data_IF_846163509040
#
_entry.id   IF_846163509040
#
_cell.length_a   1.000
_cell.length_b   1.000
_cell.length_c   1.000
_cell.angle_alpha   90.00
_cell.angle_beta   90.00
_cell.angle_gamma   90.00
#
_symmetry.space_group_name_H-M   'P 1'
#
loop_
_entity.id
_entity.type
_entity.pdbx_description
1 polymer ?
#
# COMPACT_ATOMS: atom_id res chain seq x y z
N UNK A 1 -1.70 9.63 2.55
CA UNK A 1 -2.68 8.89 3.40
C UNK A 1 -2.95 7.66 2.77
N UNK A 2 -3.30 6.46 3.55
CA UNK A 2 -3.41 5.46 2.74
C UNK A 2 -4.59 4.38 3.42
N UNK A 3 -5.18 3.76 2.85
CA UNK A 3 -6.56 2.69 3.70
C UNK A 3 -6.95 1.77 2.82
N UNK A 4 -7.47 0.61 3.40
CA UNK A 4 -7.89 -0.62 3.09
C UNK A 4 -9.11 -0.88 3.00
N UNK A 5 -9.79 -1.52 1.75
CA UNK A 5 -11.23 -1.79 1.60
C UNK A 5 -11.37 -2.77 0.80
N UNK A 6 -12.09 -4.29 1.84
CA UNK A 6 -12.18 -5.35 1.36
C UNK A 6 -10.19 -6.22 1.49
N UNK A 7 -9.98 -6.64 0.18
CA UNK A 7 -8.57 -7.11 -0.28
C UNK A 7 -7.55 -6.10 -0.75
N UNK A 8 -8.71 -4.79 -1.17
CA UNK A 8 -7.66 -3.49 -2.04
C UNK A 8 -7.00 -2.74 -0.51
N UNK A 9 -5.39 -1.65 -1.46
CA UNK A 9 -4.93 -1.49 -1.12
C UNK A 9 -5.03 0.13 -1.38
N UNK A 10 -5.40 1.39 -0.71
CA UNK A 10 -5.35 2.94 -1.29
C UNK A 10 -4.78 3.51 -0.99
N UNK A 11 -4.04 4.06 -1.25
CA UNK A 11 -2.55 4.96 -1.22
C UNK A 11 -2.58 6.39 -2.04
N UNK A 12 -3.21 7.66 -1.31
CA UNK A 12 -3.01 8.73 -2.06
C UNK A 12 -1.37 9.40 -2.17
N UNK A 13 -1.11 9.26 -3.55
CA UNK A 13 0.36 10.27 -3.23
C UNK A 13 0.48 11.48 -3.96
N UNK A 14 1.39 12.11 -3.53
CA UNK A 14 1.87 13.43 -3.63
C UNK A 14 1.90 13.76 -5.34
N UNK A 15 1.56 15.21 -5.53
CA UNK A 15 1.58 15.10 -7.16
C UNK A 15 2.88 15.75 -7.79
N UNK A 16 3.93 15.19 -7.11
CA UNK A 16 5.57 15.51 -7.70
C UNK A 16 6.19 14.32 -7.71
N UNK A 17 6.68 13.94 -8.77
CA UNK A 17 7.74 13.05 -8.81
C UNK A 17 8.56 12.64 -7.90
N UNK A 18 9.17 13.59 -7.05
CA UNK A 18 9.96 13.55 -6.14
C UNK A 18 9.43 13.15 -5.06
N UNK A 19 8.12 13.53 -4.70
CA UNK A 19 6.98 13.07 -3.32
C UNK A 19 6.94 11.80 -3.89
N UNK A 20 6.40 11.00 -4.60
CA UNK A 20 5.93 9.88 -5.13
C UNK A 20 7.00 8.31 -4.99
N UNK A 21 8.42 9.03 -5.07
CA UNK A 21 9.63 8.49 -5.30
C UNK A 21 9.53 8.00 -3.68
N UNK A 22 9.78 9.14 -2.62
CA UNK A 22 9.93 9.04 -1.59
C UNK A 22 8.94 7.77 -0.85
N UNK A 23 7.67 8.17 -1.06
CA UNK A 23 6.68 7.61 -0.57
C UNK A 23 6.91 5.91 -1.05
N UNK A 24 7.22 5.58 -2.48
CA UNK A 24 7.29 4.67 -2.42
C UNK A 24 8.68 3.70 -2.11
N UNK A 25 9.53 4.38 -2.17
CA UNK A 25 10.91 4.20 -1.21
C UNK A 25 10.53 3.20 0.03
N UNK A 26 9.67 3.89 0.59
CA UNK A 26 9.28 3.04 1.73
C UNK A 26 8.08 2.29 2.26
N UNK A 27 7.10 2.02 1.21
CA UNK A 27 6.15 1.68 1.18
C UNK A 27 6.59 0.34 0.09
N UNK A 28 7.39 0.27 -0.48
CA UNK A 28 7.83 -0.78 -1.58
C UNK A 28 8.24 -2.19 -0.62
N UNK A 29 9.57 -1.83 0.09
CA UNK A 29 9.72 -2.67 1.09
C UNK A 29 8.64 -3.34 1.83
N UNK A 30 7.69 -3.59 1.97
CA UNK A 30 6.26 -3.82 3.36
C UNK A 30 5.45 -4.12 2.17
N UNK A 31 5.35 -4.13 0.83
CA UNK A 31 3.84 -3.88 0.10
C UNK A 31 4.12 -5.58 0.00
N UNK A 32 4.37 -6.43 -0.14
CA UNK A 32 3.97 -8.03 0.19
C UNK A 32 3.93 -8.39 1.53
N UNK A 33 4.25 -7.98 2.53
CA UNK A 33 3.33 -8.01 4.02
C UNK A 33 2.42 -8.13 3.87
N UNK A 34 1.96 -6.64 3.04
CA UNK A 34 0.61 -5.90 3.05
C UNK A 34 0.01 -7.01 2.56
N UNK A 35 0.09 -7.37 1.48
CA UNK A 35 -0.59 -8.18 0.65
C UNK A 35 -0.73 -9.76 0.93
N UNK A 36 0.06 -10.10 1.27
CA UNK A 36 -0.36 -11.71 2.04
C UNK A 36 -0.88 -11.25 3.38
N UNK A 37 -0.94 -9.94 4.12
CA UNK A 37 -1.99 -9.94 5.33
C UNK A 37 -3.73 -9.85 4.84
N UNK A 38 -3.42 -9.01 3.62
CA UNK A 38 -4.98 -9.03 3.37
C UNK A 38 -5.64 -9.80 2.61
N UNK A 39 -4.83 -11.08 1.39
CA UNK A 39 -5.12 -12.28 0.97
C UNK A 39 -5.72 -12.75 2.36
N UNK A 40 -5.28 -13.10 3.27
CA UNK A 40 -5.40 -14.06 5.00
C UNK A 40 -7.31 -13.59 5.06
N UNK A 41 -6.82 -12.18 5.30
CA UNK A 41 -8.33 -11.65 5.86
C UNK A 41 -9.27 -11.92 5.05
N UNK A 42 -9.57 -12.37 3.64
CA UNK A 42 -10.51 -13.05 2.82
C UNK A 42 -11.07 -14.48 3.19
N UNK A 43 -10.49 -14.94 3.92
CA UNK A 43 -10.79 -16.54 4.11
C UNK A 43 -11.39 -17.08 5.59
N UNK A 44 -11.99 -15.77 5.96
CA UNK A 44 -12.59 -15.80 7.34
C UNK A 44 -14.07 -15.67 7.09
#
# INVERSE_FOLDING_TARGET
TAGIKGTTLIMNLPGSVNGVQENLNIVLPLLEHMVEKMGSMATS
#
